data_IF_952290491415
#
_entry.id   IF_952290491415
#
_cell.length_a   1.000
_cell.length_b   1.000
_cell.length_c   1.000
_cell.angle_alpha   90.00
_cell.angle_beta   90.00
_cell.angle_gamma   90.00
#
_symmetry.space_group_name_H-M   'P 1'
#
loop_
_entity.id
_entity.type
_entity.pdbx_description
1 polymer ?
#
# COMPACT_ATOMS: atom_id res chain seq x y z
N UNK A 1 -19.68 70.55 -22.39
CA UNK A 1 -20.14 70.93 -21.76
C UNK A 1 -20.59 70.25 -20.30
N UNK A 2 -20.20 69.10 -20.37
CA UNK A 2 -20.07 67.86 -19.46
C UNK A 2 -19.12 67.56 -18.39
N UNK A 3 -18.20 67.90 -18.94
CA UNK A 3 -16.71 67.69 -18.30
C UNK A 3 -16.86 68.91 -16.90
N UNK A 4 -17.01 69.68 -17.06
CA UNK A 4 -17.03 70.70 -16.58
C UNK A 4 -17.78 70.56 -15.35
N UNK A 5 -18.90 69.94 -15.37
CA UNK A 5 -20.00 69.79 -14.36
C UNK A 5 -19.53 68.60 -13.42
N UNK A 6 -18.64 67.89 -14.42
CA UNK A 6 -18.17 66.76 -13.80
C UNK A 6 -17.21 66.86 -13.02
N UNK A 7 -16.02 68.17 -13.12
CA UNK A 7 -14.94 68.30 -12.14
C UNK A 7 -15.52 69.43 -11.32
N UNK A 8 -16.83 70.18 -11.18
CA UNK A 8 -17.59 70.36 -10.38
C UNK A 8 -18.29 69.89 -9.22
N UNK A 9 -18.14 68.71 -9.40
CA UNK A 9 -19.30 67.68 -8.45
C UNK A 9 -17.71 67.09 -8.25
N UNK A 10 -16.97 66.67 -8.75
CA UNK A 10 -15.85 66.71 -7.68
C UNK A 10 -14.98 67.47 -6.76
N UNK A 11 -15.31 68.19 -7.03
CA UNK A 11 -14.70 69.33 -6.15
C UNK A 11 -15.83 69.98 -4.72
N UNK A 12 -16.87 69.90 -4.89
CA UNK A 12 -18.32 69.51 -3.97
C UNK A 12 -18.13 68.50 -3.57
N UNK A 13 -17.43 67.03 -3.98
CA UNK A 13 -17.45 65.65 -3.13
C UNK A 13 -16.01 65.93 -2.15
N UNK A 14 -14.83 66.79 -2.96
CA UNK A 14 -13.73 66.83 -2.30
C UNK A 14 -13.76 67.58 -0.75
N UNK A 15 -14.60 68.93 -1.33
CA UNK A 15 -14.99 69.76 0.09
C UNK A 15 -15.64 68.96 0.52
N UNK A 16 -16.83 68.68 0.77
CA UNK A 16 -17.61 67.86 1.50
C UNK A 16 -16.70 66.03 2.18
N UNK A 17 -16.13 65.50 1.66
CA UNK A 17 -14.87 65.30 2.52
C UNK A 17 -13.66 65.20 3.17
N UNK A 18 -13.76 66.84 3.41
CA UNK A 18 -12.60 67.86 3.70
C UNK A 18 -13.50 67.96 5.25
N UNK A 19 -14.51 68.81 5.09
CA UNK A 19 -15.91 68.88 6.57
C UNK A 19 -15.48 67.41 7.01
N UNK A 20 -16.30 66.28 6.71
CA UNK A 20 -16.25 65.31 7.34
C UNK A 20 -15.03 64.95 7.57
N UNK A 21 -13.89 65.21 7.53
CA UNK A 21 -12.62 65.40 8.04
C UNK A 21 -12.47 65.49 9.15
N UNK A 22 -12.69 67.11 9.36
CA UNK A 22 -12.31 68.02 10.12
C UNK A 22 -13.70 67.96 11.29
N UNK A 23 -14.81 67.52 11.19
CA UNK A 23 -15.43 67.31 12.15
C UNK A 23 -15.27 65.81 12.60
N UNK A 24 -14.76 64.66 11.90
CA UNK A 24 -14.36 63.48 12.61
C UNK A 24 -13.04 64.05 13.34
N UNK A 25 -12.04 64.91 13.29
CA UNK A 25 -10.78 65.26 14.03
C UNK A 25 -11.28 65.86 15.25
N UNK A 26 -12.69 66.70 15.22
CA UNK A 26 -12.93 67.60 16.37
C UNK A 26 -13.93 67.02 17.24
N UNK A 27 -14.51 65.66 17.29
CA UNK A 27 -14.99 64.60 17.97
C UNK A 27 -14.16 63.68 18.82
N UNK A 28 -12.72 63.19 17.83
CA UNK A 28 -11.88 62.96 18.22
C UNK A 28 -10.98 63.06 19.78
N UNK A 29 -11.16 61.66 20.38
CA UNK A 29 -10.70 61.89 21.93
C UNK A 29 -9.03 62.02 21.72
N UNK A 30 -8.42 62.36 23.03
CA UNK A 30 -7.19 62.54 23.00
C UNK A 30 -6.75 61.26 22.69
N UNK A 31 -6.54 60.09 23.14
CA UNK A 31 -5.97 59.01 22.60
C UNK A 31 -6.21 58.58 21.49
N UNK A 32 -7.41 58.72 20.74
CA UNK A 32 -7.54 58.65 19.44
C UNK A 32 -6.84 59.51 18.08
N UNK A 33 -6.62 60.31 19.10
CA UNK A 33 -5.45 61.74 18.01
C UNK A 33 -3.59 61.04 17.81
N UNK A 34 -4.03 60.37 19.25
CA UNK A 34 -2.32 60.29 19.27
C UNK A 34 -2.06 58.43 18.22
N UNK A 35 -2.95 57.96 18.47
CA UNK A 35 -2.84 56.55 17.15
C UNK A 35 -3.03 57.18 16.70
N UNK A 36 -3.63 57.86 15.49
CA UNK A 36 -3.80 58.75 14.21
C UNK A 36 -2.16 59.17 13.68
N UNK A 37 -1.82 59.56 14.82
CA UNK A 37 -0.65 60.56 14.53
C UNK A 37 0.53 59.62 14.39
N UNK A 38 0.51 58.57 15.72
CA UNK A 38 1.36 57.17 14.87
C UNK A 38 1.28 56.32 13.71
N UNK A 39 0.25 56.21 13.55
CA UNK A 39 -0.25 55.44 12.22
C UNK A 39 0.39 56.46 11.02
N UNK A 40 0.09 57.72 10.99
CA UNK A 40 0.74 58.39 9.95
C UNK A 40 2.28 59.00 10.00
N UNK A 41 3.18 58.48 11.17
CA UNK A 41 4.03 58.40 11.27
C UNK A 41 4.54 57.09 10.65
N UNK A 42 4.27 56.22 11.41
CA UNK A 42 4.47 54.60 10.79
C UNK A 42 4.56 54.78 9.13
N UNK A 43 3.16 55.54 8.57
CA UNK A 43 2.48 55.49 7.04
C UNK A 43 4.04 56.33 6.24
N UNK A 44 4.40 56.85 6.94
CA UNK A 44 5.37 58.01 6.10
C UNK A 44 6.81 57.70 5.92
N UNK A 45 6.99 56.55 6.83
CA UNK A 45 8.10 56.06 7.55
C UNK A 45 7.84 54.86 6.93
N UNK A 46 6.99 53.80 6.27
CA UNK A 46 7.30 52.65 5.34
C UNK A 46 7.47 53.87 3.82
N UNK A 47 6.52 54.49 3.72
CA UNK A 47 6.78 55.34 1.92
C UNK A 47 8.18 56.14 1.93
N UNK A 48 8.49 56.06 2.81
CA UNK A 48 10.28 56.59 2.58
C UNK A 48 11.30 55.76 2.82
N UNK A 49 10.62 54.49 3.30
CA UNK A 49 11.88 53.06 3.13
C UNK A 49 11.14 52.79 1.81
N UNK A 50 10.21 52.09 1.69
CA UNK A 50 9.80 51.78 0.38
C UNK A 50 10.36 52.36 -0.82
N UNK A 51 10.34 54.07 -0.89
CA UNK A 51 11.25 55.08 -1.99
C UNK A 51 13.08 55.22 -1.59
N UNK A 52 12.80 54.42 -0.69
CA UNK A 52 14.92 54.07 -0.84
C UNK A 52 15.32 52.89 -1.56
N UNK A 53 13.96 52.00 -1.86
CA UNK A 53 14.38 50.53 -2.66
C UNK A 53 14.37 49.15 -1.94
N UNK A 54 14.51 49.15 -0.52
CA UNK A 54 14.44 48.46 0.20
C UNK A 54 13.29 47.00 0.29
N UNK A 55 13.92 46.09 -0.31
CA UNK A 55 13.12 44.75 -0.79
C UNK A 55 12.39 44.63 0.45
N UNK A 56 11.28 43.93 0.41
CA UNK A 56 10.49 43.41 1.39
C UNK A 56 11.11 42.09 2.38
N UNK A 57 12.50 41.77 1.87
CA UNK A 57 12.83 40.86 2.54
C UNK A 57 14.74 41.71 3.45
N UNK A 58 14.37 43.01 3.58
CA UNK A 58 15.27 44.12 3.94
C UNK A 58 14.54 44.83 5.13
N UNK A 59 13.27 44.99 5.16
CA UNK A 59 12.17 45.71 5.83
C UNK A 59 12.29 45.43 7.27
N UNK A 60 13.14 44.74 7.92
CA UNK A 60 13.43 44.36 9.22
C UNK A 60 14.43 44.71 10.56
N UNK A 61 15.92 45.70 9.65
CA UNK A 61 16.35 46.39 10.15
C UNK A 61 15.81 47.32 10.04
N UNK A 62 15.76 48.27 11.80
CA UNK A 62 15.98 49.13 12.12
C UNK A 62 16.63 50.24 12.23
N UNK A 63 16.69 51.66 12.57
CA UNK A 63 18.18 52.57 13.06
C UNK A 63 17.96 52.07 14.41
N UNK A 64 16.94 51.54 15.13
CA UNK A 64 17.42 51.46 16.37
C UNK A 64 17.51 49.73 17.23
N UNK A 65 17.82 48.90 16.01
CA UNK A 65 17.94 47.46 16.35
C UNK A 65 19.55 47.34 15.76
N UNK A 66 20.25 47.90 15.45
CA UNK A 66 21.68 47.69 15.30
C UNK A 66 22.66 47.42 16.35
N UNK A 67 22.91 46.17 16.00
CA UNK A 67 23.76 45.52 17.32
C UNK A 67 25.08 46.24 17.35
N UNK A 68 25.51 46.82 16.01
CA UNK A 68 27.09 48.03 15.91
C UNK A 68 26.66 49.36 16.76
N UNK A 69 25.46 49.81 16.93
CA UNK A 69 25.60 51.55 17.71
C UNK A 69 25.21 52.26 16.86
N UNK A 70 24.91 51.91 15.11
CA UNK A 70 25.00 53.20 14.66
C UNK A 70 24.14 53.82 14.28
N UNK A 71 23.58 55.03 14.72
CA UNK A 71 22.18 55.79 14.82
C UNK A 71 21.59 56.30 13.33
N UNK A 72 22.50 56.22 12.38
CA UNK A 72 22.45 56.59 10.84
C UNK A 72 22.76 55.11 10.03
N UNK A 73 22.15 53.76 10.07
CA UNK A 73 22.01 52.54 9.10
C UNK A 73 21.19 52.86 8.07
N UNK A 74 20.18 53.92 8.00
CA UNK A 74 19.48 54.15 6.84
C UNK A 74 19.61 55.15 5.95
N UNK A 75 20.95 55.80 6.58
CA UNK A 75 21.62 56.74 5.40
C UNK A 75 22.48 56.24 4.43
N UNK A 76 22.39 56.67 3.38
CA UNK A 76 23.24 56.22 2.17
C UNK A 76 24.65 56.39 2.18
N UNK A 77 25.53 55.16 2.11
CA UNK A 77 27.03 55.36 2.24
C UNK A 77 26.87 55.70 1.14
N UNK A 78 28.20 57.31 1.02
CA UNK A 78 28.84 57.96 0.19
C UNK A 78 29.69 57.21 -0.17
N UNK A 79 30.40 56.39 -1.34
CA UNK A 79 32.08 56.42 -1.50
C UNK A 79 32.71 57.79 -2.12
N UNK A 80 33.45 58.96 -1.34
CA UNK A 80 33.92 60.34 -1.61
C UNK A 80 34.80 59.76 -2.62
N UNK A 81 35.89 58.63 -2.59
CA UNK A 81 36.77 58.41 -3.21
C UNK A 81 36.78 57.97 -4.29
N UNK A 82 35.23 57.02 -4.15
CA UNK A 82 34.96 56.54 -5.64
C UNK A 82 34.67 58.08 -6.80
N UNK A 83 33.68 58.57 -5.78
CA UNK A 83 33.10 59.72 -6.64
C UNK A 83 34.10 60.96 -7.46
N UNK A 84 35.72 60.55 -6.45
CA UNK A 84 36.61 61.94 -7.05
C UNK A 84 37.44 61.03 -8.06
N UNK A 85 37.47 59.88 -7.78
CA UNK A 85 38.15 58.52 -9.38
C UNK A 85 37.24 58.33 -10.15
N UNK A 86 35.58 59.07 -10.19
CA UNK A 86 35.10 58.77 -11.51
C UNK A 86 34.94 60.22 -11.99
N UNK A 87 35.47 61.28 -11.39
CA UNK A 87 35.29 62.57 -11.86
C UNK A 87 33.58 63.25 -11.59
N UNK A 88 33.09 62.46 -11.03
CA UNK A 88 31.57 63.01 -10.46
C UNK A 88 31.46 63.25 -9.31
N UNK A 89 31.98 64.14 -8.49
CA UNK A 89 32.35 64.57 -7.16
C UNK A 89 31.82 65.64 -7.30
N UNK A 90 31.42 66.81 -8.03
CA UNK A 90 30.75 67.46 -8.44
C UNK A 90 29.59 67.97 -8.54
N UNK A 91 28.86 66.82 -9.00
CA UNK A 91 27.32 66.86 -9.03
C UNK A 91 26.78 66.76 -7.62
N UNK A 92 25.25 66.80 -8.04
CA UNK A 92 24.31 67.21 -6.44
C UNK A 92 24.63 65.82 -6.07
N UNK A 93 24.04 65.45 -4.91
CA UNK A 93 23.99 64.67 -3.63
C UNK A 93 22.59 63.95 -4.73
N UNK A 94 21.61 64.57 -5.05
CA UNK A 94 20.17 63.74 -5.51
C UNK A 94 20.68 63.41 -6.79
N UNK A 95 21.46 63.87 -7.77
CA UNK A 95 22.45 63.40 -9.19
C UNK A 95 22.97 61.88 -8.78
N UNK A 96 23.57 61.89 -8.04
CA UNK A 96 24.36 60.46 -7.37
C UNK A 96 23.40 59.76 -6.85
N UNK A 97 22.70 59.91 -6.20
CA UNK A 97 21.55 58.98 -5.74
C UNK A 97 20.20 58.45 -6.57
N UNK A 98 19.97 59.12 -7.82
CA UNK A 98 19.40 58.89 -9.04
C UNK A 98 20.16 57.73 -9.72
N UNK A 99 21.76 58.24 -9.94
CA UNK A 99 22.41 57.09 -10.50
C UNK A 99 22.35 56.02 -10.25
N UNK A 100 22.86 55.78 -8.72
CA UNK A 100 22.77 54.77 -7.90
C UNK A 100 21.57 53.61 -8.08
N UNK A 101 20.70 54.55 -8.01
CA UNK A 101 18.83 53.78 -8.12
C UNK A 101 18.37 53.30 -9.37
N UNK A 102 19.61 53.96 -10.49
CA UNK A 102 19.30 53.30 -11.39
C UNK A 102 20.31 51.93 -11.77
N UNK A 103 21.62 52.21 -11.21
CA UNK A 103 21.85 51.05 -11.58
C UNK A 103 21.33 49.73 -10.49
N UNK A 104 20.92 50.25 -9.22
CA UNK A 104 20.28 49.42 -8.60
C UNK A 104 19.53 48.08 -9.28
N UNK A 105 18.37 49.01 -10.01
CA UNK A 105 17.00 48.49 -10.52
C UNK A 105 17.82 47.93 -11.63
N UNK A 106 19.03 47.86 -12.66
CA UNK A 106 19.83 47.53 -13.33
C UNK A 106 20.38 46.20 -12.54
N UNK A 107 20.84 46.42 -11.68
CA UNK A 107 21.08 45.23 -11.42
C UNK A 107 20.38 43.89 -10.57
N UNK A 108 18.83 44.69 -10.17
CA UNK A 108 18.01 43.73 -9.71
C UNK A 108 17.14 42.58 -10.43
N UNK A 109 17.58 43.53 -12.14
CA UNK A 109 16.47 43.15 -13.46
C UNK A 109 17.58 42.32 -14.03
N UNK A 110 19.09 42.50 -13.62
CA UNK A 110 19.93 41.21 -14.44
C UNK A 110 19.75 40.40 -13.55
N UNK A 111 19.85 40.18 -11.66
CA UNK A 111 19.66 39.31 -10.87
C UNK A 111 18.61 38.68 -11.25
N UNK A 112 17.05 38.69 -11.54
CA UNK A 112 16.36 38.28 -11.69
C UNK A 112 16.15 37.72 -13.06
N UNK A 113 16.64 37.88 -14.28
CA UNK A 113 16.97 37.26 -15.33
C UNK A 113 17.81 35.99 -15.14
N UNK A 114 18.97 36.37 -14.32
CA UNK A 114 19.95 35.31 -14.04
C UNK A 114 19.44 33.90 -12.74
N UNK A 115 18.53 34.83 -12.75
CA UNK A 115 17.49 33.31 -11.56
C UNK A 115 16.42 33.01 -12.27
N UNK A 116 15.81 33.64 -13.27
CA UNK A 116 14.92 32.82 -14.17
C UNK A 116 15.72 32.03 -15.00
N UNK A 117 16.92 31.86 -15.84
CA UNK A 117 18.18 31.12 -16.20
C UNK A 117 18.66 29.83 -15.35
N UNK A 118 18.56 30.23 -14.24
CA UNK A 118 18.74 29.04 -12.99
C UNK A 118 17.20 28.21 -13.16
N UNK A 119 16.51 28.73 -12.73
CA UNK A 119 15.30 27.54 -12.76
C UNK A 119 15.12 26.87 -13.78
N UNK A 120 15.07 27.84 -15.12
CA UNK A 120 15.23 27.29 -16.54
C UNK A 120 15.60 25.38 -16.33
N UNK A 121 16.98 26.11 -16.28
CA UNK A 121 17.92 24.73 -16.06
C UNK A 121 17.26 23.45 -14.83
N UNK A 122 17.36 24.39 -14.12
CA UNK A 122 16.85 23.15 -13.17
C UNK A 122 15.50 22.18 -13.12
N UNK A 123 14.87 22.97 -13.88
CA UNK A 123 13.14 22.44 -14.43
C UNK A 123 13.82 21.38 -15.60
N UNK A 124 14.36 21.91 -16.65
CA UNK A 124 14.87 20.85 -17.67
C UNK A 124 15.64 19.94 -16.96
N UNK A 125 16.35 20.04 -16.26
CA UNK A 125 17.32 19.04 -15.65
C UNK A 125 16.03 17.74 -14.68
N UNK A 126 15.39 18.31 -13.76
CA UNK A 126 14.56 17.57 -13.29
C UNK A 126 13.54 17.08 -14.40
N UNK A 127 13.19 17.64 -15.25
CA UNK A 127 12.31 17.01 -16.80
C UNK A 127 12.92 15.73 -17.07
N UNK A 128 14.33 15.82 -16.95
CA UNK A 128 15.11 15.00 -18.02
C UNK A 128 15.24 13.83 -16.52
N UNK A 129 15.63 14.03 -15.20
CA UNK A 129 15.85 13.40 -14.44
C UNK A 129 14.69 12.36 -14.27
N UNK A 130 13.28 12.93 -14.22
CA UNK A 130 12.09 12.13 -14.27
C UNK A 130 11.79 11.31 -15.53
N UNK A 131 12.33 11.62 -16.36
CA UNK A 131 12.08 11.21 -17.50
C UNK A 131 12.76 9.57 -17.50
N UNK A 132 14.16 9.50 -17.05
CA UNK A 132 14.99 8.46 -16.81
C UNK A 132 14.87 7.44 -15.89
N UNK A 133 13.87 8.49 -14.73
CA UNK A 133 13.53 7.76 -13.53
C UNK A 133 12.74 6.90 -14.37
N UNK A 134 11.25 7.50 -14.52
CA UNK A 134 10.29 6.62 -15.48
C UNK A 134 10.64 5.34 -16.63
N UNK A 135 12.06 5.69 -17.15
CA UNK A 135 12.32 4.50 -18.20
C UNK A 135 12.83 3.24 -17.47
N UNK A 136 13.46 3.84 -16.38
CA UNK A 136 14.39 2.80 -15.16
C UNK A 136 13.04 2.05 -14.87
N UNK A 137 11.89 2.51 -14.01
CA UNK A 137 10.78 2.12 -13.37
C UNK A 137 10.53 1.17 -14.51
N UNK A 138 10.15 1.58 -15.99
CA UNK A 138 9.48 0.89 -17.11
C UNK A 138 10.22 -0.78 -16.96
N UNK A 139 11.85 -0.28 -17.44
CA UNK A 139 12.81 -0.96 -17.68
C UNK A 139 12.73 -2.40 -16.13
N UNK A 140 12.75 -2.02 -14.94
CA UNK A 140 12.22 -2.57 -14.12
C UNK A 140 11.37 -3.46 -13.41
N UNK A 141 10.12 -2.73 -14.07
CA UNK A 141 8.69 -3.63 -13.60
C UNK A 141 8.80 -4.62 -14.98
N UNK A 142 9.49 -4.67 -16.16
CA UNK A 142 9.47 -5.65 -17.18
C UNK A 142 10.12 -6.38 -16.92
N UNK A 143 11.47 -6.45 -16.42
CA UNK A 143 12.34 -7.62 -15.90
C UNK A 143 11.79 -8.18 -14.99
N UNK A 144 11.24 -7.54 -14.01
CA UNK A 144 10.27 -8.36 -13.11
C UNK A 144 9.25 -9.34 -12.99
N UNK A 145 8.71 -8.55 -14.52
CA UNK A 145 7.43 -9.42 -15.13
C UNK A 145 7.95 -10.68 -15.77
N UNK A 146 9.00 -10.44 -16.29
CA UNK A 146 10.10 -11.80 -17.09
C UNK A 146 10.67 -12.64 -16.27
N UNK A 147 10.78 -11.90 -14.87
CA UNK A 147 11.05 -13.22 -14.15
C UNK A 147 9.78 -14.34 -13.15
N UNK A 148 9.17 -13.54 -13.08
CA UNK A 148 7.62 -13.91 -12.51
C UNK A 148 7.38 -14.97 -13.56
N UNK A 149 7.63 -14.70 -14.68
CA UNK A 149 7.31 -15.74 -16.07
C UNK A 149 8.05 -17.32 -15.79
N UNK A 150 9.41 -16.89 -15.85
CA UNK A 150 10.37 -17.75 -15.42
C UNK A 150 10.26 -18.37 -14.25
N UNK A 151 9.93 -17.78 -13.28
CA UNK A 151 9.67 -18.80 -12.19
C UNK A 151 8.33 -19.67 -11.97
N UNK A 152 7.15 -19.06 -12.56
CA UNK A 152 6.05 -19.96 -13.06
C UNK A 152 6.65 -21.45 -14.26
N UNK A 153 7.52 -21.12 -14.63
CA UNK A 153 7.76 -22.12 -15.76
C UNK A 153 8.88 -23.05 -14.94
N UNK A 154 9.52 -22.84 -13.88
CA UNK A 154 10.62 -23.27 -13.32
C UNK A 154 9.71 -23.88 -12.15
N UNK A 155 8.41 -23.47 -11.10
CA UNK A 155 7.93 -24.26 -10.83
C UNK A 155 6.74 -25.11 -11.47
N UNK A 156 6.58 -25.14 -12.40
CA UNK A 156 6.13 -26.19 -13.15
C UNK A 156 6.85 -27.85 -13.62
N UNK A 157 8.27 -27.25 -14.15
CA UNK A 157 8.95 -27.91 -14.55
C UNK A 157 9.40 -28.70 -13.34
N UNK A 158 9.76 -28.42 -11.74
CA UNK A 158 10.15 -29.16 -10.77
C UNK A 158 9.12 -29.71 -10.41
N UNK A 159 7.34 -29.29 -10.44
CA UNK A 159 6.45 -29.99 -10.34
C UNK A 159 6.42 -31.15 -11.52
N UNK A 160 6.57 -31.21 -12.51
CA UNK A 160 6.95 -32.29 -13.43
C UNK A 160 8.31 -33.21 -13.05
N UNK A 161 8.97 -33.11 -12.37
CA UNK A 161 10.61 -33.69 -12.19
C UNK A 161 10.34 -34.20 -11.06
N UNK A 162 8.98 -33.45 -10.14
CA UNK A 162 8.77 -34.14 -8.83
C UNK A 162 7.53 -35.73 -9.02
N UNK A 163 6.99 -34.91 -10.17
CA UNK A 163 5.86 -36.10 -10.61
C UNK A 163 6.70 -37.50 -11.09
N UNK A 164 7.57 -37.30 -11.85
CA UNK A 164 7.90 -38.39 -12.15
C UNK A 164 8.93 -39.15 -11.33
N UNK A 165 9.75 -38.61 -10.54
CA UNK A 165 10.64 -39.47 -9.24
C UNK A 165 9.22 -40.07 -8.51
N UNK A 166 8.12 -39.68 -8.32
CA UNK A 166 6.71 -39.98 -7.56
C UNK A 166 6.21 -41.33 -8.43
N UNK A 167 6.69 -41.26 -9.50
CA UNK A 167 5.66 -42.59 -10.78
C UNK A 167 6.69 -43.35 -10.76
N UNK A 168 8.08 -43.34 -10.95
CA UNK A 168 9.08 -44.56 -10.35
C UNK A 168 9.11 -44.99 -9.16
N UNK A 169 9.30 -44.09 -7.88
CA UNK A 169 9.40 -45.06 -6.61
C UNK A 169 8.11 -45.70 -5.99
N UNK A 170 6.95 -45.65 -7.64
CA UNK A 170 5.46 -46.26 -7.05
C UNK A 170 4.68 -45.77 -6.36
N UNK A 171 4.76 -44.73 -6.02
CA UNK A 171 4.15 -43.61 -4.97
C UNK A 171 3.33 -42.51 -5.47
N UNK A 172 3.07 -43.30 -6.91
CA UNK A 172 2.27 -41.73 -7.78
C UNK A 172 1.16 -41.19 -7.12
N UNK A 173 0.75 -39.76 -6.90
CA UNK A 173 -0.35 -39.13 -6.92
C UNK A 173 -1.27 -39.74 -7.89
N UNK A 174 -2.30 -39.09 -8.16
CA UNK A 174 -3.62 -39.24 -8.56
C UNK A 174 -3.29 -38.37 -9.69
N UNK A 175 -3.08 -36.83 -9.94
CA UNK A 175 -2.17 -35.71 -10.20
C UNK A 175 -0.97 -36.34 -11.16
N UNK A 176 -0.17 -36.89 -10.60
CA UNK A 176 0.85 -37.49 -11.42
C UNK A 176 0.79 -38.54 -12.79
N UNK A 177 0.21 -38.82 -12.52
CA UNK A 177 -0.59 -39.95 -13.39
C UNK A 177 -1.12 -39.44 -14.52
N UNK A 178 -2.23 -38.31 -14.09
CA UNK A 178 -2.99 -37.70 -14.93
C UNK A 178 -2.14 -36.75 -15.51
N UNK A 179 -0.93 -35.76 -15.22
CA UNK A 179 -0.11 -34.94 -15.84
C UNK A 179 0.75 -35.55 -16.80
N UNK A 180 0.96 -37.44 -16.37
CA UNK A 180 1.44 -37.89 -17.29
C UNK A 180 1.04 -37.89 -18.55
N UNK A 181 -0.10 -37.47 -19.18
CA UNK A 181 -0.88 -37.72 -20.49
C UNK A 181 -0.08 -36.76 -21.29
N UNK A 182 -0.45 -35.35 -20.90
CA UNK A 182 0.36 -34.35 -21.45
C UNK A 182 1.63 -34.16 -21.36
N UNK A 183 2.53 -34.79 -20.41
CA UNK A 183 3.80 -35.09 -20.24
C UNK A 183 4.15 -35.73 -21.71
N UNK A 184 3.55 -37.01 -21.88
CA UNK A 184 3.87 -38.06 -22.47
C UNK A 184 3.69 -37.63 -24.24
N UNK A 185 3.29 -36.34 -24.89
CA UNK A 185 3.44 -36.30 -25.97
C UNK A 185 4.58 -35.53 -26.03
N UNK A 186 5.85 -35.86 -25.13
CA UNK A 186 6.94 -34.88 -25.38
C UNK A 186 8.42 -36.19 -25.54
N UNK A 187 7.96 -37.12 -24.55
CA UNK A 187 8.99 -38.34 -24.82
C UNK A 187 8.41 -39.84 -24.63
N UNK A 188 8.33 -40.11 -26.10
CA UNK A 188 8.19 -41.24 -26.61
C UNK A 188 9.63 -42.03 -26.40
N UNK A 189 10.56 -42.77 -25.45
CA UNK A 189 11.62 -43.31 -25.04
C UNK A 189 12.23 -42.92 -23.50
N UNK A 190 12.00 -43.85 -22.36
CA UNK A 190 13.23 -45.14 -22.32
C UNK A 190 12.45 -46.02 -21.49
N UNK A 191 10.86 -46.38 -20.75
CA UNK A 191 10.53 -47.05 -20.03
C UNK A 191 9.36 -47.78 -20.63
N UNK A 192 9.37 -48.68 -21.34
CA UNK A 192 7.74 -49.10 -22.06
C UNK A 192 7.18 -49.89 -21.15
N UNK A 193 6.54 -49.39 -20.53
CA UNK A 193 5.41 -49.73 -19.59
C UNK A 193 4.23 -48.58 -19.19
N UNK A 194 3.78 -48.19 -19.98
CA UNK A 194 3.27 -46.19 -20.05
C UNK A 194 1.91 -47.49 -20.36
N UNK A 195 1.04 -48.06 -19.21
CA UNK A 195 -0.51 -48.41 -19.41
C UNK A 195 -1.20 -47.16 -19.32
N UNK A 196 -1.42 -46.89 -20.90
CA UNK A 196 -2.30 -45.69 -20.98
C UNK A 196 -3.52 -45.76 -20.57
N UNK A 197 -4.24 -45.74 -18.91
CA UNK A 197 -5.27 -46.47 -18.88
C UNK A 197 -6.50 -45.05 -19.02
N UNK A 198 -7.63 -45.48 -19.40
CA UNK A 198 -9.05 -44.70 -19.20
C UNK A 198 -8.90 -43.06 -17.83
N UNK A 199 -8.24 -42.14 -18.14
CA UNK A 199 -8.49 -40.77 -17.05
C UNK A 199 -9.57 -41.30 -15.99
N UNK A 200 -10.38 -42.05 -16.05
CA UNK A 200 -11.75 -41.99 -15.14
C UNK A 200 -10.98 -43.03 -14.65
N UNK A 201 -10.29 -44.14 -14.50
CA UNK A 201 -10.16 -45.17 -13.84
C UNK A 201 -9.14 -44.99 -12.42
N UNK A 202 -7.77 -43.39 -12.91
CA UNK A 202 -7.38 -43.49 -11.59
C UNK A 202 -8.01 -42.70 -10.56
N UNK A 203 -9.34 -42.21 -11.34
CA UNK A 203 -10.64 -41.23 -10.25
C UNK A 203 -11.61 -42.44 -9.21
N UNK A 204 -11.44 -43.69 -9.79
CA UNK A 204 -11.85 -44.44 -9.01
C UNK A 204 -11.53 -45.10 -7.87
N UNK A 205 -12.01 -44.67 -6.75
CA UNK A 205 -11.79 -45.43 -5.40
C UNK A 205 -11.00 -44.67 -4.68
N UNK A 206 -10.68 -42.96 -5.08
CA UNK A 206 -10.45 -42.41 -4.36
C UNK A 206 -11.22 -41.64 -3.32
N UNK A 207 -10.84 -41.20 -1.96
CA UNK A 207 -11.86 -40.76 -1.25
C UNK A 207 -12.33 -39.32 -1.46
N UNK A 208 -12.98 -38.79 -0.65
CA UNK A 208 -13.64 -37.55 -0.90
C UNK A 208 -12.41 -36.30 -0.53
N UNK A 209 -12.15 -36.44 0.61
CA UNK A 209 -10.42 -35.84 0.63
C UNK A 209 -9.70 -35.70 -0.49
N UNK A 210 -9.18 -37.11 -0.77
CA UNK A 210 -8.19 -36.88 -1.94
C UNK A 210 -8.49 -36.29 -3.15
N UNK A 211 -10.14 -36.25 -3.76
CA UNK A 211 -10.49 -35.78 -5.31
C UNK A 211 -10.56 -34.46 -4.67
N UNK A 212 -10.72 -33.65 -3.68
CA UNK A 212 -10.58 -31.90 -2.85
C UNK A 212 -9.20 -31.84 -3.00
N UNK A 213 -8.42 -32.53 -2.62
CA UNK A 213 -6.75 -32.03 -2.84
C UNK A 213 -6.55 -31.72 -4.56
N UNK A 214 -6.82 -32.96 -5.03
CA UNK A 214 -6.95 -33.13 -6.51
C UNK A 214 -7.10 -32.04 -7.24
N UNK A 215 -8.21 -31.05 -6.54
CA UNK A 215 -8.82 -30.76 -7.50
C UNK A 215 -8.63 -29.00 -7.10
N UNK A 216 -7.26 -28.40 -6.12
CA UNK A 216 -6.79 -27.77 -5.79
C UNK A 216 -5.70 -27.78 -6.87
N UNK A 217 -5.05 -28.91 -6.40
CA UNK A 217 -4.11 -29.50 -7.46
C UNK A 217 -4.14 -29.44 -9.34
N UNK A 218 -5.50 -29.47 -10.03
CA UNK A 218 -5.33 -28.75 -10.63
C UNK A 218 -5.40 -27.60 -11.17
N UNK A 219 -6.13 -26.83 -10.25
CA UNK A 219 -5.82 -25.18 -10.59
C UNK A 219 -4.77 -25.07 -10.19
N UNK A 220 -3.71 -25.30 -9.62
CA UNK A 220 -2.53 -24.87 -9.96
C UNK A 220 -1.52 -25.39 -11.54
N UNK A 221 -1.79 -26.26 -11.44
CA UNK A 221 -1.51 -26.81 -12.74
C UNK A 221 -2.79 -25.77 -14.28
N UNK A 222 -3.60 -25.49 -13.99
CA UNK A 222 -3.85 -24.90 -14.96
C UNK A 222 -4.05 -23.23 -14.96
N UNK A 223 -3.07 -22.52 -13.56
CA UNK A 223 -2.07 -21.50 -13.62
C UNK A 223 -1.05 -21.39 -14.32
N UNK A 224 -0.58 -22.79 -13.94
CA UNK A 224 1.53 -22.75 -14.34
C UNK A 224 1.02 -22.97 -16.24
N UNK A 225 0.43 -23.46 -16.27
CA UNK A 225 0.71 -24.20 -17.96
C UNK A 225 -0.20 -22.93 -18.72
N UNK A 226 0.58 -22.37 -19.56
CA UNK A 226 -0.10 -21.27 -20.28
C UNK A 226 0.06 -21.94 -21.74
N UNK A 227 0.17 -23.10 -21.85
CA UNK A 227 -0.31 -23.63 -23.52
C UNK A 227 -1.88 -23.69 -23.69
N UNK A 228 -2.31 -23.22 -24.58
CA UNK A 228 -4.00 -23.25 -25.13
C UNK A 228 -4.40 -24.89 -25.12
N UNK A 229 -3.14 -25.62 -25.41
CA UNK A 229 -3.76 -27.18 -25.65
C UNK A 229 -3.89 -27.62 -24.61
N UNK A 230 -3.21 -27.07 -23.55
CA UNK A 230 -3.01 -28.24 -22.44
C UNK A 230 -4.17 -27.65 -21.39
N UNK A 231 -4.76 -26.13 -21.30
CA UNK A 231 -5.98 -25.93 -20.50
C UNK A 231 -7.77 -26.39 -21.50
N UNK A 232 -7.87 -26.92 -22.32
CA UNK A 232 -9.16 -27.90 -22.32
C UNK A 232 -8.92 -29.28 -21.64
N UNK A 233 -7.49 -30.03 -21.43
CA UNK A 233 -7.72 -30.87 -20.89
C UNK A 233 -7.96 -30.95 -19.25
N UNK A 234 -7.08 -30.02 -18.73
CA UNK A 234 -6.89 -29.53 -17.33
C UNK A 234 -9.01 -28.40 -17.37
N UNK A 235 -9.43 -28.08 -18.50
CA UNK A 235 -10.91 -27.96 -17.76
C UNK A 235 -11.69 -29.31 -17.88
N UNK A 236 -11.32 -29.96 -18.80
CA UNK A 236 -12.35 -31.58 -18.82
C UNK A 236 -12.15 -31.84 -17.68
N UNK A 237 -10.87 -32.40 -16.99
CA UNK A 237 -10.88 -33.24 -15.83
C UNK A 237 -11.70 -32.31 -14.78
N UNK A 238 -11.24 -30.97 -15.12
CA UNK A 238 -12.11 -30.34 -13.83
C UNK A 238 -13.50 -30.80 -13.36
N UNK A 239 -14.27 -31.06 -14.85
CA UNK A 239 -15.65 -31.35 -14.77
C UNK A 239 -15.76 -32.62 -14.29
N UNK A 240 -14.78 -33.85 -15.04
CA UNK A 240 -14.97 -35.42 -14.45
C UNK A 240 -14.75 -35.29 -12.83
N UNK A 241 -13.28 -34.95 -12.22
CA UNK A 241 -13.70 -34.72 -10.65
C UNK A 241 -14.49 -33.82 -10.01
N UNK A 242 -15.28 -33.01 -10.44
CA UNK A 242 -16.46 -32.40 -9.80
C UNK A 242 -17.54 -33.22 -9.77
N UNK A 243 -17.53 -34.18 -10.71
CA UNK A 243 -18.74 -34.99 -11.28
C UNK A 243 -18.66 -35.93 -10.19
N UNK A 244 -17.62 -36.53 -10.36
CA UNK A 244 -17.09 -37.80 -9.23
C UNK A 244 -17.19 -37.19 -7.78
N UNK A 245 -16.48 -36.18 -7.30
CA UNK A 245 -17.03 -35.38 -5.65
C UNK A 245 -18.40 -35.63 -5.81
N UNK A 246 -19.66 -35.08 -6.78
CA UNK A 246 -20.72 -34.91 -6.49
C UNK A 246 -21.36 -36.64 -6.21
N UNK A 247 -21.12 -38.04 -7.09
CA UNK A 247 -21.51 -39.00 -6.90
C UNK A 247 -20.92 -39.38 -5.78
N UNK A 248 -19.91 -39.20 -5.24
CA UNK A 248 -19.34 -39.32 -3.72
C UNK A 248 -20.20 -38.77 -2.73
N UNK A 249 -20.38 -37.48 -3.12
CA UNK A 249 -21.23 -36.68 -2.22
C UNK A 249 -22.85 -37.20 -2.06
N UNK A 250 -23.11 -37.71 -3.23
CA UNK A 250 -24.99 -38.81 -3.40
C UNK A 250 -24.87 -39.89 -2.75
N UNK A 251 -23.59 -40.29 -2.92
CA UNK A 251 -23.43 -42.00 -2.25
C UNK A 251 -23.44 -41.50 -0.49
N UNK A 252 -22.52 -40.98 -0.29
CA UNK A 252 -22.70 -41.05 1.18
C UNK A 252 -23.95 -40.74 2.03
N UNK A 253 -24.62 -39.77 0.88
CA UNK A 253 -25.90 -39.43 1.90
C UNK A 253 -27.16 -40.35 2.12
N UNK A 254 -27.13 -41.36 0.42
CA UNK A 254 -27.88 -42.72 0.20
C UNK A 254 -27.24 -43.20 1.43
N UNK A 255 -26.13 -43.57 1.60
CA UNK A 255 -25.82 -44.73 2.60
C UNK A 255 -26.21 -43.65 3.98
N UNK A 256 -26.55 -42.58 4.06
CA UNK A 256 -26.88 -41.92 5.50
C UNK A 256 -27.89 -42.11 5.73
N UNK A 257 -28.87 -41.78 4.63
CA UNK A 257 -30.41 -42.18 4.55
C UNK A 257 -30.85 -43.62 4.82
N UNK A 258 -29.90 -44.62 4.00
CA UNK A 258 -30.49 -46.01 4.31
C UNK A 258 -29.86 -46.24 5.62
N UNK A 259 -29.23 -45.74 6.00
CA UNK A 259 -28.37 -46.15 7.57
C UNK A 259 -29.49 -45.83 8.72
N UNK A 260 -30.23 -44.58 8.71
CA UNK A 260 -31.01 -43.68 9.45
C UNK A 260 -32.32 -44.53 9.33
N UNK A 261 -32.70 -44.91 8.16
CA UNK A 261 -33.63 -45.73 7.74
C UNK A 261 -33.69 -47.33 8.05
N UNK A 262 -32.59 -47.40 8.11
CA UNK A 262 -32.59 -49.11 8.36
C UNK A 262 -32.47 -49.16 10.13
N UNK A 263 -31.79 -48.20 10.90
CA UNK A 263 -32.15 -48.02 12.22
C UNK A 263 -33.21 -47.41 12.90
N UNK A 264 -34.02 -46.71 11.90
CA UNK A 264 -35.55 -47.13 11.98
C UNK A 264 -36.10 -48.43 12.27
N UNK A 265 -35.57 -49.14 11.13
CA UNK A 265 -36.51 -50.25 11.20
C UNK A 265 -36.33 -51.62 12.01
N UNK A 266 -34.96 -51.28 12.88
CA UNK A 266 -34.09 -52.68 13.62
C UNK A 266 -33.80 -52.45 15.03
N UNK A 267 -33.91 -51.42 15.59
CA UNK A 267 -33.92 -50.92 16.48
C UNK A 267 -34.84 -50.55 17.81
N UNK A 268 -34.44 -50.69 18.88
CA UNK A 268 -35.66 -50.67 20.06
C UNK A 268 -35.36 -49.05 20.27
N UNK A 269 -36.66 -48.24 19.99
CA UNK A 269 -36.46 -46.98 20.51
C UNK A 269 -35.53 -46.17 21.63
N UNK A 270 -34.77 -45.51 21.55
CA UNK A 270 -34.12 -44.62 22.48
C UNK A 270 -34.45 -44.50 23.39
N UNK A 271 -35.53 -43.90 23.87
CA UNK A 271 -36.30 -43.92 25.24
C UNK A 271 -36.11 -45.52 25.70
N UNK A 272 -36.66 -46.49 25.36
CA UNK A 272 -36.66 -47.68 26.14
C UNK A 272 -35.30 -48.56 26.03
N UNK A 273 -34.39 -48.34 25.26
CA UNK A 273 -33.06 -49.25 24.92
C UNK A 273 -32.06 -48.67 26.72
N UNK A 274 -32.51 -47.57 27.35
CA UNK A 274 -32.06 -47.37 28.88
C UNK A 274 -32.21 -48.23 29.54
N UNK A 275 -33.80 -48.53 29.91
CA UNK A 275 -34.48 -49.29 31.12
C UNK A 275 -34.20 -50.79 30.32
N UNK A 276 -34.20 -51.27 29.10
CA UNK A 276 -33.75 -52.79 28.91
C UNK A 276 -32.56 -52.75 29.13
N UNK A 277 -31.82 -52.55 29.36
CA UNK A 277 -30.05 -52.56 29.19
C UNK A 277 -30.22 -52.77 31.20
N UNK A 278 -30.75 -51.68 31.96
CA UNK A 278 -31.25 -51.87 33.27
C UNK A 278 -31.47 -53.33 33.81
N UNK A 279 -32.25 -53.52 33.14
CA UNK A 279 -32.90 -55.37 33.83
C UNK A 279 -31.94 -56.36 33.30
N UNK A 280 -31.03 -56.12 32.06
CA UNK A 280 -30.14 -57.13 31.86
C UNK A 280 -29.23 -57.24 32.97
N UNK A 281 -28.81 -55.91 33.27
CA UNK A 281 -27.90 -56.10 34.24
C UNK A 281 -28.36 -56.07 35.80
N UNK A 282 -29.12 -56.29 35.83
CA UNK A 282 -30.06 -56.26 37.43
C UNK A 282 -29.96 -57.87 37.56
N UNK A 283 -30.68 -58.73 36.26
CA UNK A 283 -30.61 -60.42 36.70
C UNK A 283 -28.95 -60.78 36.21
N UNK A 284 -28.15 -60.43 36.07
CA UNK A 284 -26.97 -60.87 36.00
C UNK A 284 -25.95 -60.68 37.45
N UNK A 285 -26.43 -60.12 38.49
CA UNK A 285 -26.11 -60.08 40.04
C UNK A 285 -26.66 -60.75 40.83
N UNK A 286 -27.60 -61.56 40.34
CA UNK A 286 -28.66 -62.14 41.40
C UNK A 286 -28.18 -63.58 41.26
N UNK A 287 -27.94 -64.16 40.04
CA UNK A 287 -27.34 -65.13 40.09
C UNK A 287 -25.66 -65.45 40.61
N UNK A 288 -24.83 -64.62 40.90
CA UNK A 288 -23.53 -64.53 41.30
C UNK A 288 -23.26 -64.94 43.15
N UNK A 289 -24.52 -64.86 43.74
CA UNK A 289 -24.24 -64.84 45.23
C UNK A 289 -24.64 -66.37 45.78
N UNK A 290 -25.10 -67.30 44.70
CA UNK A 290 -25.39 -68.51 45.08
C UNK A 290 -24.17 -69.72 44.90
N UNK A 291 -22.98 -69.15 44.87
CA UNK A 291 -21.62 -70.50 44.41
C UNK A 291 -20.65 -69.55 45.22
N UNK A 292 -20.14 -69.99 46.45
CA UNK A 292 -18.56 -69.83 46.51
C UNK A 292 -18.75 -69.91 48.35
N UNK A 293 -18.31 -71.36 48.79
CA UNK A 293 -18.03 -72.08 49.88
C UNK A 293 -17.21 -73.51 49.73
N UNK A 294 -16.17 -72.93 51.01
CA UNK A 294 -15.14 -74.56 50.79
C UNK A 294 -13.90 -74.23 50.02
N UNK A 295 -12.68 -73.81 50.95
CA UNK A 295 -11.74 -75.16 51.29
C UNK A 295 -10.05 -74.46 50.25
N UNK A 296 -9.42 -73.81 51.17
CA UNK A 296 -7.81 -73.96 51.60
C UNK A 296 -6.89 -73.68 50.81
N UNK A 297 -6.01 -72.84 51.05
CA UNK A 297 -4.85 -72.61 51.77
C UNK A 297 -2.99 -73.41 50.97
N UNK A 298 -1.82 -72.82 50.74
CA UNK A 298 -1.51 -72.04 49.54
C UNK A 298 -0.06 -72.55 49.73
N UNK A 299 0.48 -71.99 48.33
CA UNK A 299 2.06 -71.96 48.39
C UNK A 299 2.49 -70.85 48.06
N UNK A 300 3.52 -70.06 48.71
CA UNK A 300 4.57 -69.11 48.52
C UNK A 300 5.29 -69.15 46.99
N UNK A 301 5.89 -67.93 46.67
CA UNK A 301 7.11 -67.46 46.42
C UNK A 301 7.45 -66.40 45.43
N UNK A 302 8.10 -64.83 45.91
CA UNK A 302 8.97 -64.12 45.14
C UNK A 302 8.64 -63.57 44.17
N UNK A 303 8.04 -62.12 44.06
CA UNK A 303 9.39 -61.37 44.13
C UNK A 303 10.30 -60.63 43.15
N UNK A 304 9.98 -59.97 42.71
CA UNK A 304 10.95 -58.91 41.59
C UNK A 304 10.19 -57.78 40.64
N UNK A 305 10.29 -56.60 41.14
CA UNK A 305 10.18 -55.28 40.16
C UNK A 305 11.63 -54.88 39.30
N UNK A 306 11.41 -54.21 38.23
CA UNK A 306 11.84 -53.29 37.63
C UNK A 306 11.27 -52.80 36.28
N UNK A 307 11.11 -51.83 36.36
CA UNK A 307 11.13 -50.10 35.80
C UNK A 307 10.86 -50.36 34.80
N UNK A 308 9.98 -49.14 33.46
CA UNK A 308 10.34 -49.60 31.78
C UNK A 308 11.91 -48.66 31.36
N UNK A 309 12.24 -48.59 30.21
CA UNK A 309 12.83 -48.04 28.90
C UNK A 309 11.60 -48.25 27.82
N UNK A 310 11.83 -47.19 26.60
CA UNK A 310 12.24 -45.72 26.92
C UNK A 310 11.67 -44.76 25.91
#
# INVERSE_FOLDING_TARGET
MTRNLLEAERLRQLAEKKKKKELLKAIETPEEKRLRRLQKKELKERKRKEKMGWDSEYLHYTNADNPYGDNNLLETFVWKEKLLKEGVADLSKEEIEKRNRAKMEENRLELEKVKKRRLERELERAEREALVELEQRQREAAQFSQFSKQEDNFQLEQARIRSQIRVEDGRAKPIDLLAQYISSECELTSTGVLHVHEPYTHLTGLTLNDLEDLMEDIKVYQQLDRDSKNQWYWSDLTIIVLDEIRRLKMRDAATDTAATSASQRHGIHSAVAGEVSVLVLCCSQTQRCCRKGDRAIPVLLSNTALLPAR
#
